data_IF_036770688818
#
_entry.id   IF_036770688818
#
_cell.length_a   1.000
_cell.length_b   1.000
_cell.length_c   1.000
_cell.angle_alpha   90.00
_cell.angle_beta   90.00
_cell.angle_gamma   90.00
#
_symmetry.space_group_name_H-M   'P 1'
#
loop_
_entity.id
_entity.type
_entity.pdbx_description
1 polymer ?
#
# COMPACT_ATOMS: atom_id res chain seq x y z
N UNK A 1 -31.57 -27.65 30.31
CA UNK A 1 -30.04 -28.11 29.17
C UNK A 1 -29.47 -26.44 29.47
N UNK A 2 -28.07 -26.65 29.65
CA UNK A 2 -26.88 -25.59 29.96
C UNK A 2 -26.01 -24.90 28.55
N UNK A 3 -26.84 -24.09 28.27
CA UNK A 3 -25.94 -22.97 26.82
C UNK A 3 -24.38 -22.85 27.14
N UNK A 4 -23.62 -23.35 26.30
CA UNK A 4 -21.51 -22.45 26.37
C UNK A 4 -21.75 -21.32 26.49
N UNK A 5 -20.95 -20.78 27.61
CA UNK A 5 -20.83 -19.15 27.07
C UNK A 5 -19.87 -18.64 25.92
N UNK A 6 -20.37 -18.01 25.14
CA UNK A 6 -19.38 -17.15 23.74
C UNK A 6 -19.47 -16.21 24.60
N UNK A 7 -18.13 -15.24 24.84
CA UNK A 7 -18.00 -14.29 25.37
C UNK A 7 -18.23 -12.90 24.00
N UNK A 8 -18.06 -13.18 23.16
CA UNK A 8 -17.81 -12.19 21.62
C UNK A 8 -18.10 -13.49 20.73
N UNK A 9 -18.57 -12.68 19.40
CA UNK A 9 -18.65 -13.52 18.49
C UNK A 9 -17.74 -14.25 17.77
N UNK A 10 -16.53 -13.56 17.98
CA UNK A 10 -15.38 -13.98 17.15
C UNK A 10 -15.01 -15.41 17.92
N UNK A 11 -15.33 -16.16 19.38
CA UNK A 11 -15.02 -16.82 20.11
C UNK A 11 -16.33 -18.11 19.96
N UNK A 12 -17.26 -17.79 19.35
CA UNK A 12 -18.03 -18.80 18.64
C UNK A 12 -17.72 -19.19 17.73
N UNK A 13 -17.13 -18.44 16.47
CA UNK A 13 -16.89 -18.77 15.66
C UNK A 13 -15.78 -19.61 15.26
N UNK A 14 -15.05 -19.06 16.24
CA UNK A 14 -13.64 -20.05 16.72
C UNK A 14 -13.80 -21.29 16.98
N UNK A 15 -15.05 -21.48 17.75
CA UNK A 15 -15.21 -22.69 18.62
C UNK A 15 -16.49 -23.57 17.36
N UNK A 16 -16.85 -23.19 16.42
CA UNK A 16 -17.44 -23.42 15.49
C UNK A 16 -16.34 -24.40 14.53
N UNK A 17 -15.92 -23.68 14.17
CA UNK A 17 -14.35 -24.00 13.35
C UNK A 17 -13.24 -24.97 14.21
N UNK A 18 -13.50 -25.25 15.27
CA UNK A 18 -12.71 -26.44 16.02
C UNK A 18 -13.43 -27.15 15.92
N UNK A 19 -15.03 -27.85 15.90
CA UNK A 19 -15.76 -28.70 16.01
C UNK A 19 -16.21 -29.22 14.37
N UNK A 20 -15.30 -30.29 14.31
CA UNK A 20 -15.91 -30.75 12.83
C UNK A 20 -16.69 -31.41 13.11
N UNK A 21 -17.70 -31.55 11.62
CA UNK A 21 -18.59 -32.34 11.39
C UNK A 21 -18.00 -34.13 11.42
N UNK A 22 -19.19 -34.75 11.70
CA UNK A 22 -18.74 -36.46 12.15
C UNK A 22 -17.78 -37.14 10.68
N UNK A 23 -18.31 -35.94 9.25
CA UNK A 23 -17.56 -36.22 8.34
C UNK A 23 -15.84 -35.68 8.15
N UNK A 24 -15.97 -34.85 9.35
CA UNK A 24 -14.23 -34.38 9.40
C UNK A 24 -14.25 -32.98 9.04
N UNK A 25 -15.32 -32.49 7.63
CA UNK A 25 -15.67 -30.91 7.64
C UNK A 25 -15.89 -29.77 8.62
N UNK A 26 -15.07 -28.80 8.82
CA UNK A 26 -15.22 -27.84 9.80
C UNK A 26 -15.83 -26.81 9.22
N UNK A 27 -16.49 -26.80 8.15
CA UNK A 27 -16.73 -25.41 7.15
C UNK A 27 -18.27 -25.18 7.65
N UNK A 28 -18.73 -24.19 7.82
CA UNK A 28 -19.93 -23.70 8.26
C UNK A 28 -20.12 -22.28 7.67
N UNK A 29 -21.19 -22.18 6.88
CA UNK A 29 -21.50 -21.27 6.14
C UNK A 29 -22.70 -20.28 7.28
N UNK A 30 -22.72 -19.31 7.87
CA UNK A 30 -24.05 -18.97 8.61
C UNK A 30 -23.45 -17.93 9.52
N UNK A 31 -24.56 -16.67 9.42
CA UNK A 31 -24.38 -14.84 9.97
C UNK A 31 -24.78 -14.95 11.63
N UNK A 32 -25.36 -16.27 11.84
CA UNK A 32 -25.66 -16.33 13.74
C UNK A 32 -27.11 -15.17 13.65
N UNK A 33 -28.13 -16.16 14.60
CA UNK A 33 -29.04 -15.72 14.96
C UNK A 33 -29.45 -15.05 16.10
N UNK A 34 -29.61 -14.13 16.95
CA UNK A 34 -29.96 -13.85 18.11
C UNK A 34 -31.23 -14.53 18.46
N UNK A 35 -31.15 -15.02 19.51
CA UNK A 35 -32.17 -15.95 20.01
C UNK A 35 -32.42 -15.67 21.77
N UNK A 36 -33.52 -16.18 22.57
CA UNK A 36 -34.32 -15.81 23.60
C UNK A 36 -33.96 -17.32 23.99
N UNK A 37 -33.20 -17.75 24.67
CA UNK A 37 -33.05 -18.97 25.69
C UNK A 37 -34.09 -19.44 26.30
N UNK A 38 -34.37 -20.83 26.67
CA UNK A 38 -35.59 -20.88 27.14
C UNK A 38 -35.77 -20.67 28.84
N UNK A 39 -34.08 -19.98 29.14
CA UNK A 39 -34.14 -19.77 30.65
C UNK A 39 -34.27 -17.87 30.60
N UNK A 40 -35.08 -17.58 29.29
CA UNK A 40 -35.08 -15.63 28.73
C UNK A 40 -33.72 -14.89 29.28
N UNK A 41 -32.25 -16.25 29.05
CA UNK A 41 -31.11 -15.45 28.83
C UNK A 41 -30.88 -15.20 27.31
N UNK A 42 -30.38 -13.78 26.64
CA UNK A 42 -29.84 -13.59 25.79
C UNK A 42 -28.89 -14.77 25.00
N UNK A 43 -29.23 -14.98 23.57
CA UNK A 43 -28.42 -16.21 22.89
C UNK A 43 -27.95 -15.73 21.71
N UNK A 44 -27.12 -17.23 21.05
CA UNK A 44 -26.98 -16.70 19.50
C UNK A 44 -26.74 -17.96 19.14
N UNK A 45 -27.70 -18.40 17.76
CA UNK A 45 -28.00 -19.15 16.89
C UNK A 45 -27.17 -19.52 15.77
N UNK A 46 -26.33 -20.31 15.33
CA UNK A 46 -26.11 -20.70 14.54
C UNK A 46 -25.99 -22.46 13.77
N UNK A 47 -26.73 -22.02 12.43
CA UNK A 47 -27.35 -23.09 11.81
C UNK A 47 -26.75 -23.09 10.49
N UNK A 48 -26.78 -24.01 9.83
CA UNK A 48 -25.79 -24.49 8.16
C UNK A 48 -26.01 -25.91 8.18
N UNK A 49 -25.80 -25.95 6.63
CA UNK A 49 -25.40 -27.13 6.06
C UNK A 49 -23.85 -27.68 6.24
N UNK A 50 -23.78 -28.69 6.35
CA UNK A 50 -22.43 -29.19 6.69
C UNK A 50 -21.82 -29.00 4.51
N UNK A 51 -20.80 -28.62 4.29
CA UNK A 51 -20.81 -28.41 2.87
C UNK A 51 -20.06 -29.46 2.11
N UNK A 52 -19.40 -30.48 3.31
CA UNK A 52 -18.94 -32.21 2.76
C UNK A 52 -20.10 -32.72 3.03
N UNK A 53 -21.07 -32.72 3.70
CA UNK A 53 -22.46 -34.38 3.77
C UNK A 53 -23.56 -33.89 3.58
N UNK A 54 -23.62 -32.40 3.78
CA UNK A 54 -25.28 -32.14 3.85
C UNK A 54 -25.93 -32.12 5.19
N UNK A 55 -25.19 -32.78 6.16
CA UNK A 55 -25.75 -32.77 7.03
C UNK A 55 -26.03 -31.31 8.49
N UNK A 56 -27.57 -30.88 8.81
CA UNK A 56 -27.65 -29.90 9.36
C UNK A 56 -26.81 -29.92 10.63
N UNK A 57 -26.18 -28.81 10.92
CA UNK A 57 -24.84 -28.53 11.96
C UNK A 57 -26.17 -27.19 12.92
N UNK A 58 -25.98 -27.21 14.12
CA UNK A 58 -26.74 -26.41 15.17
C UNK A 58 -25.68 -26.21 16.26
N UNK A 59 -25.35 -24.77 16.51
CA UNK A 59 -24.58 -24.34 17.62
C UNK A 59 -25.72 -23.26 17.94
N UNK A 60 -25.96 -23.64 19.65
CA UNK A 60 -26.35 -22.29 20.13
C UNK A 60 -25.61 -22.18 21.60
N UNK A 61 -25.22 -21.06 21.81
CA UNK A 61 -24.37 -20.15 22.32
C UNK A 61 -25.27 -19.44 23.90
N UNK A 62 -24.84 -18.97 24.78
CA UNK A 62 -25.36 -17.76 25.60
C UNK A 62 -24.69 -16.82 25.56
N UNK A 63 -24.59 -15.67 25.38
CA UNK A 63 -24.20 -14.51 25.03
C UNK A 63 -24.09 -13.60 26.38
N UNK A 64 -23.37 -12.61 26.75
CA UNK A 64 -23.16 -11.51 27.72
C UNK A 64 -24.34 -10.58 27.47
N UNK A 65 -25.09 -10.28 28.14
CA UNK A 65 -25.75 -9.39 28.37
C UNK A 65 -25.62 -7.94 27.89
N UNK A 66 -24.57 -7.39 28.19
CA UNK A 66 -23.30 -6.28 27.57
C UNK A 66 -22.23 -6.86 26.50
N UNK A 67 -22.50 -7.07 25.30
CA UNK A 67 -21.39 -7.74 24.34
C UNK A 67 -19.87 -7.11 24.69
N UNK A 68 -18.70 -8.09 24.63
CA UNK A 68 -17.72 -8.00 25.22
C UNK A 68 -16.97 -7.64 23.61
N UNK A 69 -17.28 -7.55 23.12
CA UNK A 69 -16.84 -7.13 21.04
C UNK A 69 -17.17 -5.88 20.91
N UNK A 70 -17.57 -4.68 21.45
CA UNK A 70 -17.84 -3.75 21.07
C UNK A 70 -17.15 -2.80 21.23
N UNK A 71 -15.70 -2.95 21.03
CA UNK A 71 -14.81 -2.23 20.79
C UNK A 71 -14.49 -2.17 19.18
N UNK A 72 -14.41 -0.75 18.35
CA UNK A 72 -13.56 -1.13 17.28
C UNK A 72 -13.40 -1.97 16.15
N UNK A 73 -13.36 -1.80 14.86
CA UNK A 73 -13.44 -3.02 14.07
C UNK A 73 -11.64 -3.77 13.79
N UNK A 74 -10.55 -3.18 14.53
CA UNK A 74 -9.12 -2.85 14.38
C UNK A 74 -8.63 -3.84 15.15
N UNK A 75 -9.37 -4.46 16.78
CA UNK A 75 -8.42 -5.25 17.23
C UNK A 75 -9.54 -6.70 17.40
N UNK A 76 -9.08 -7.74 17.37
CA UNK A 76 -9.46 -9.33 17.53
C UNK A 76 -9.27 -9.71 18.71
N UNK A 77 -10.84 -9.86 19.53
CA UNK A 77 -10.35 -10.23 20.59
C UNK A 77 -11.57 -11.32 20.99
N UNK A 78 -11.25 -12.28 21.85
CA UNK A 78 -11.84 -13.66 21.52
C UNK A 78 -12.45 -13.57 23.54
N UNK A 79 -11.46 -12.95 24.15
CA UNK A 79 -13.04 -12.50 25.74
C UNK A 79 -11.63 -10.79 26.24
N UNK A 80 -12.65 -10.27 27.32
CA UNK A 80 -12.23 -8.82 27.71
C UNK A 80 -11.83 -9.70 28.99
N UNK A 81 -11.10 -9.02 30.24
CA UNK A 81 -10.00 -8.83 31.20
C UNK A 81 -9.37 -10.50 31.47
N UNK A 82 -9.00 -10.78 32.55
CA UNK A 82 -8.56 -12.28 32.84
C UNK A 82 -9.08 -13.36 33.07
N UNK A 83 -10.25 -13.13 32.67
CA UNK A 83 -11.53 -14.33 32.96
C UNK A 83 -10.91 -15.25 31.93
N UNK A 84 -10.74 -16.92 32.36
CA UNK A 84 -10.51 -18.22 31.33
C UNK A 84 -11.23 -17.86 30.14
N UNK A 85 -11.67 -18.88 29.47
CA UNK A 85 -13.06 -18.78 28.63
C UNK A 85 -13.70 -20.14 29.22
N UNK A 86 -14.78 -20.44 29.39
CA UNK A 86 -15.78 -21.14 29.53
C UNK A 86 -15.82 -22.12 28.32
N UNK A 87 -15.59 -21.71 27.26
CA UNK A 87 -16.08 -22.57 25.83
C UNK A 87 -14.90 -23.31 25.05
N UNK A 88 -13.72 -22.93 25.44
CA UNK A 88 -12.53 -23.25 24.51
C UNK A 88 -11.50 -23.77 26.07
N UNK A 89 -10.64 -24.97 25.69
CA UNK A 89 -9.61 -25.41 26.22
C UNK A 89 -8.37 -24.11 25.81
N UNK A 90 -7.72 -24.66 26.93
CA UNK A 90 -6.20 -23.85 26.41
C UNK A 90 -5.55 -24.76 25.67
N UNK A 91 -5.65 -25.94 25.14
CA UNK A 91 -5.03 -26.82 24.19
C UNK A 91 -5.83 -26.36 23.14
N UNK A 92 -7.31 -26.30 22.64
CA UNK A 92 -7.66 -25.40 21.55
C UNK A 92 -6.87 -24.19 21.01
N UNK A 93 -6.92 -23.30 22.51
CA UNK A 93 -6.23 -22.00 21.88
C UNK A 93 -5.15 -21.79 21.54
N UNK A 94 -4.16 -23.14 21.67
CA UNK A 94 -2.48 -23.22 21.43
C UNK A 94 -2.48 -23.48 20.13
N UNK A 95 -3.36 -24.41 19.67
CA UNK A 95 -3.85 -24.87 18.57
C UNK A 95 -4.72 -23.95 17.43
N UNK A 96 -5.02 -23.11 17.96
CA UNK A 96 -5.72 -21.83 16.60
C UNK A 96 -4.88 -21.26 16.68
N UNK A 97 -3.83 -20.64 17.66
CA UNK A 97 -2.52 -19.93 17.61
C UNK A 97 -1.90 -20.28 16.59
N UNK A 98 -1.41 -21.50 16.41
CA UNK A 98 -0.62 -22.09 15.63
C UNK A 98 -0.80 -21.97 14.25
N UNK A 99 -2.31 -22.59 14.20
CA UNK A 99 -3.05 -22.65 13.08
C UNK A 99 -2.55 -21.06 12.22
N UNK A 100 -3.02 -19.92 13.22
CA UNK A 100 -2.96 -18.82 12.74
C UNK A 100 -1.80 -18.36 11.98
N UNK A 101 -0.52 -18.68 12.88
CA UNK A 101 0.39 -18.22 12.83
C UNK A 101 1.36 -19.17 11.71
N UNK A 102 1.31 -20.17 11.53
CA UNK A 102 1.83 -20.77 10.41
C UNK A 102 1.28 -20.26 9.24
N UNK A 103 0.11 -19.92 8.72
CA UNK A 103 -0.49 -19.47 7.80
C UNK A 103 0.13 -18.31 7.36
N UNK A 104 0.67 -17.71 7.68
CA UNK A 104 1.73 -17.08 7.34
C UNK A 104 3.50 -17.31 7.39
N UNK A 105 4.26 -16.86 6.43
CA UNK A 105 5.49 -16.59 6.05
C UNK A 105 6.02 -16.34 7.93
N UNK A 106 7.39 -16.44 7.71
CA UNK A 106 8.20 -16.46 8.92
C UNK A 106 8.51 -15.63 8.80
N UNK A 107 8.78 -15.15 7.77
CA UNK A 107 9.21 -13.24 7.51
C UNK A 107 8.48 -12.85 6.27
N UNK A 108 7.34 -12.29 6.73
CA UNK A 108 5.98 -11.74 6.06
C UNK A 108 6.50 -10.29 6.01
N UNK A 109 7.86 -9.71 6.53
CA UNK A 109 7.98 -7.68 5.66
C UNK A 109 7.93 -7.63 4.03
N UNK A 110 8.05 -8.56 3.66
CA UNK A 110 8.33 -8.74 2.31
C UNK A 110 6.75 -8.67 1.32
N UNK A 111 5.52 -8.93 2.25
CA UNK A 111 4.62 -8.94 1.71
C UNK A 111 3.76 -7.84 1.95
N UNK A 112 2.91 -7.32 0.49
CA UNK A 112 2.24 -6.15 0.52
C UNK A 112 0.95 -6.36 0.12
N UNK A 113 0.24 -5.24 -0.35
CA UNK A 113 -1.52 -4.93 -0.73
C UNK A 113 -2.45 -5.72 0.20
N UNK A 114 -3.07 -6.75 -0.33
CA UNK A 114 -4.44 -7.91 0.30
C UNK A 114 -2.99 -8.90 1.25
N UNK A 115 -2.35 -9.58 0.81
CA UNK A 115 -1.86 -10.53 1.41
C UNK A 115 -0.86 -10.18 2.28
N UNK A 116 -0.75 -8.52 2.46
CA UNK A 116 -0.43 -8.35 3.98
C UNK A 116 -1.23 -7.65 4.91
N UNK A 117 -1.81 -7.47 4.33
CA UNK A 117 -3.53 -7.20 5.06
C UNK A 117 -3.95 -8.64 5.85
N UNK A 118 -4.11 -9.98 5.16
CA UNK A 118 -4.73 -10.80 5.65
C UNK A 118 -3.22 -11.37 6.44
N UNK A 119 -2.05 -11.27 5.82
CA UNK A 119 -1.16 -11.78 7.20
C UNK A 119 -1.09 -11.25 7.97
N UNK A 120 -1.65 -10.08 8.46
CA UNK A 120 -2.01 -8.59 10.04
C UNK A 120 -2.91 -9.29 10.21
N UNK A 121 -4.46 -9.27 9.81
CA UNK A 121 -5.33 -10.59 10.48
C UNK A 121 -4.95 -11.65 10.83
N UNK A 122 -4.73 -12.42 10.41
CA UNK A 122 -4.17 -14.34 10.79
C UNK A 122 -2.67 -13.90 12.01
N UNK A 123 -2.17 -13.10 12.07
CA UNK A 123 -1.12 -12.87 13.17
C UNK A 123 -1.38 -12.08 14.42
N UNK A 124 -2.87 -11.37 14.06
CA UNK A 124 -3.46 -10.41 15.33
C UNK A 124 -4.38 -11.43 15.63
N UNK A 125 -4.96 -12.74 15.28
CA UNK A 125 -5.02 -13.50 15.67
C UNK A 125 -4.77 -14.82 16.48
N UNK A 126 -3.97 -14.71 15.80
CA UNK A 126 -2.77 -15.95 17.18
C UNK A 126 -2.34 -14.97 17.68
N UNK A 127 -2.11 -13.97 17.97
CA UNK A 127 -1.95 -13.06 19.72
C UNK A 127 -2.89 -13.11 20.38
N UNK A 128 -3.90 -13.27 19.94
CA UNK A 128 -5.57 -12.84 20.67
C UNK A 128 -5.25 -14.54 21.26
N UNK A 129 -5.09 -15.21 20.34
CA UNK A 129 -5.57 -16.82 21.16
C UNK A 129 -4.54 -17.22 22.11
N UNK A 130 -3.03 -16.67 21.25
CA UNK A 130 -2.32 -16.71 23.14
C UNK A 130 -2.31 -16.04 24.46
N UNK A 131 -3.15 -15.17 23.90
CA UNK A 131 -3.73 -14.31 25.44
C UNK A 131 -4.83 -14.75 26.14
N UNK A 132 -5.98 -15.56 25.32
CA UNK A 132 -6.82 -16.36 25.80
C UNK A 132 -6.06 -17.67 26.55
N UNK A 133 -5.11 -18.13 26.01
CA UNK A 133 -4.37 -19.52 26.69
C UNK A 133 -3.52 -18.89 28.23
N UNK A 134 -3.12 -17.97 28.47
CA UNK A 134 -2.35 -17.48 29.36
C UNK A 134 -3.42 -17.31 30.44
N UNK A 135 -4.38 -16.69 29.91
CA UNK A 135 -5.50 -16.67 30.93
C UNK A 135 -6.28 -17.97 32.16
N UNK A 136 -5.95 -19.20 31.49
CA UNK A 136 -5.90 -20.48 32.21
C UNK A 136 -4.46 -20.82 33.12
N UNK A 137 -3.48 -19.46 33.31
CA UNK A 137 -2.25 -20.22 34.85
C UNK A 137 -3.38 -19.40 35.65
N UNK A 138 -3.14 -19.93 36.90
CA UNK A 138 -3.29 -19.26 38.11
C UNK A 138 -2.50 -18.07 38.72
N UNK A 139 -2.83 -16.92 39.40
CA UNK A 139 -1.89 -16.49 40.27
C UNK A 139 -0.95 -17.10 40.66
N UNK A 140 0.39 -16.70 40.80
CA UNK A 140 1.29 -17.19 41.01
C UNK A 140 2.30 -18.65 40.29
N UNK A 141 0.65 -19.08 39.76
CA UNK A 141 1.68 -20.69 39.12
C UNK A 141 2.65 -20.53 37.54
N UNK A 142 3.03 -21.28 37.47
CA UNK A 142 3.97 -21.46 36.33
C UNK A 142 3.10 -22.34 34.81
N UNK A 143 1.80 -22.92 35.07
CA UNK A 143 1.38 -23.59 34.03
C UNK A 143 -0.15 -23.24 34.17
N UNK A 144 -0.86 -23.95 33.22
CA UNK A 144 -2.10 -24.47 32.68
C UNK A 144 -2.35 -25.39 33.79
N UNK A 145 -3.18 -25.69 34.97
CA UNK A 145 -3.37 -26.83 35.47
C UNK A 145 -4.61 -28.04 34.81
N UNK A 146 -3.93 -28.87 34.31
CA UNK A 146 -4.54 -29.98 33.95
C UNK A 146 -6.12 -30.41 33.51
N UNK A 147 -6.65 -30.39 34.91
CA UNK A 147 -8.00 -30.08 34.96
C UNK A 147 -8.38 -28.93 34.06
N UNK A 148 -7.55 -27.48 33.79
CA UNK A 148 -8.26 -26.99 33.10
C UNK A 148 -8.57 -27.54 31.38
N UNK A 149 -7.82 -28.81 30.69
CA UNK A 149 -8.07 -29.09 29.03
C UNK A 149 -9.12 -30.33 29.39
N UNK A 150 -10.19 -29.35 28.99
CA UNK A 150 -11.91 -30.24 28.93
C UNK A 150 -12.16 -30.99 27.36
N UNK A 151 -11.41 -30.96 26.61
CA UNK A 151 -11.40 -31.84 25.35
C UNK A 151 -10.07 -32.52 25.42
N UNK A 152 -11.43 -33.51 24.56
CA UNK A 152 -10.10 -34.72 24.31
C UNK A 152 -8.43 -34.44 23.56
N UNK A 153 -8.74 -33.53 22.35
CA UNK A 153 -7.68 -33.10 21.86
C UNK A 153 -6.74 -32.41 22.98
N UNK A 154 -7.13 -31.44 23.20
CA UNK A 154 -6.25 -30.53 24.40
C UNK A 154 -5.48 -31.51 25.52
N UNK A 155 -6.11 -32.40 26.00
CA UNK A 155 -5.79 -33.36 27.13
C UNK A 155 -4.57 -34.23 26.51
N UNK A 156 -4.57 -34.78 25.64
CA UNK A 156 -3.63 -35.70 24.79
C UNK A 156 -2.59 -34.80 24.30
N UNK A 157 -2.93 -33.72 24.38
CA UNK A 157 -1.71 -32.83 23.75
C UNK A 157 -0.88 -32.24 24.96
N UNK A 158 -2.16 -31.70 26.08
CA UNK A 158 -1.11 -31.42 27.08
C UNK A 158 -0.42 -32.70 27.90
N UNK A 159 -0.78 -33.93 27.81
CA UNK A 159 0.36 -35.18 27.96
C UNK A 159 0.95 -35.25 27.49
N UNK A 160 1.19 -35.30 26.06
CA UNK A 160 2.07 -35.50 25.03
C UNK A 160 3.88 -34.37 25.89
N UNK A 161 3.09 -33.06 25.91
CA UNK A 161 3.94 -32.01 25.85
C UNK A 161 3.46 -30.71 26.82
N UNK A 162 3.25 -30.78 28.02
CA UNK A 162 3.20 -30.48 29.26
C UNK A 162 4.09 -29.04 29.46
N UNK A 163 5.08 -28.81 28.62
CA UNK A 163 5.96 -27.53 28.72
C UNK A 163 5.58 -26.63 27.54
N UNK A 164 4.54 -27.24 26.98
CA UNK A 164 4.18 -25.99 25.96
C UNK A 164 2.86 -25.30 26.64
N UNK A 165 2.69 -25.66 27.66
CA UNK A 165 1.59 -24.52 28.28
C UNK A 165 1.96 -24.28 30.07
N UNK A 166 3.34 -23.70 29.91
CA UNK A 166 3.99 -23.05 30.53
C UNK A 166 3.88 -21.69 30.52
N UNK A 167 4.06 -20.64 31.39
CA UNK A 167 3.77 -18.84 31.34
C UNK A 167 4.99 -18.61 30.53
N UNK A 168 5.94 -19.05 30.76
CA UNK A 168 7.34 -18.56 29.91
C UNK A 168 6.96 -19.01 28.47
N UNK A 169 6.91 -20.48 28.02
CA UNK A 169 6.46 -20.78 26.67
C UNK A 169 5.37 -19.95 26.10
N UNK A 170 4.41 -19.94 26.91
CA UNK A 170 3.05 -18.89 25.78
C UNK A 170 3.30 -17.96 25.50
N UNK A 171 4.30 -16.95 26.84
CA UNK A 171 4.43 -15.58 26.53
C UNK A 171 5.55 -15.53 25.32
N UNK A 172 6.24 -16.09 25.05
CA UNK A 172 7.26 -16.44 24.18
C UNK A 172 7.21 -16.54 22.82
N UNK A 173 6.24 -17.42 22.75
CA UNK A 173 5.23 -17.41 21.42
C UNK A 173 4.68 -16.47 20.94
N UNK A 174 3.57 -15.71 22.09
CA UNK A 174 3.47 -14.71 22.02
C UNK A 174 4.12 -13.41 21.67
N UNK A 175 5.07 -13.25 22.04
CA UNK A 175 6.63 -12.27 21.65
C UNK A 175 6.97 -12.34 20.57
N UNK A 176 6.96 -13.71 20.23
CA UNK A 176 7.68 -14.24 18.59
C UNK A 176 6.64 -13.63 17.86
N UNK A 177 5.30 -14.11 17.74
CA UNK A 177 4.25 -13.69 16.91
C UNK A 177 3.80 -12.56 16.86
N UNK A 178 3.89 -11.52 17.64
CA UNK A 178 3.88 -9.85 17.67
C UNK A 178 5.33 -9.51 16.93
N UNK A 179 6.16 -9.76 16.88
CA UNK A 179 7.66 -9.37 16.14
C UNK A 179 7.69 -9.68 14.69
N UNK A 180 6.89 -10.64 14.21
CA UNK A 180 6.50 -10.98 12.79
C UNK A 180 5.05 -9.83 12.54
N UNK A 181 4.31 -9.59 13.83
CA UNK A 181 3.65 -8.76 12.95
C UNK A 181 3.71 -6.93 13.15
N UNK A 182 4.65 -6.60 14.03
CA UNK A 182 5.98 -5.46 14.01
C UNK A 182 6.50 -5.58 12.52
N UNK A 183 6.66 -6.95 12.52
CA UNK A 183 7.61 -6.47 10.59
C UNK A 183 7.19 -6.29 9.77
N UNK A 184 5.31 -6.72 9.97
CA UNK A 184 4.11 -6.53 9.23
C UNK A 184 3.86 -5.03 9.14
N UNK A 185 4.03 -4.25 10.15
CA UNK A 185 3.99 -2.38 10.27
C UNK A 185 4.92 -1.62 8.98
N UNK A 186 6.29 -2.46 10.20
CA UNK A 186 7.08 -1.21 9.68
C UNK A 186 8.12 -1.47 8.12
N UNK A 187 7.88 -2.57 7.70
CA UNK A 187 7.96 -2.83 6.58
C UNK A 187 7.94 -1.50 5.59
N UNK A 188 8.99 -1.26 4.12
CA UNK A 188 8.06 -0.16 3.94
C UNK A 188 6.96 -0.01 2.56
N UNK A 189 6.63 0.80 2.71
CA UNK A 189 5.10 0.26 1.70
C UNK A 189 5.90 -0.38 0.46
N UNK A 190 4.97 -1.23 -0.21
CA UNK A 190 5.55 -1.78 -1.55
C UNK A 190 5.53 -0.72 -2.30
N UNK A 191 6.92 -0.50 -3.33
CA UNK A 191 6.89 0.93 -4.05
C UNK A 191 5.84 0.77 -5.56
N UNK A 192 5.19 1.99 -5.83
CA UNK A 192 4.49 2.34 -6.69
C UNK A 192 4.49 1.38 -7.93
N UNK A 193 3.91 0.26 -8.63
CA UNK A 193 3.87 0.25 -10.03
C UNK A 193 4.46 0.94 -10.78
N UNK A 194 4.14 1.99 -10.60
CA UNK A 194 4.61 3.07 -11.84
C UNK A 194 5.66 3.55 -12.06
N UNK A 195 6.40 4.10 -10.39
CA UNK A 195 7.07 4.56 -10.23
C UNK A 195 8.39 3.30 -10.61
N UNK A 196 8.35 1.86 -10.29
CA UNK A 196 9.05 0.75 -10.42
C UNK A 196 9.48 1.20 -12.40
N UNK A 197 7.76 1.19 -13.24
CA UNK A 197 7.90 1.19 -14.56
C UNK A 197 8.95 2.33 -14.98
N UNK A 198 9.11 3.65 -14.63
CA UNK A 198 9.51 4.66 -14.48
C UNK A 198 10.70 4.66 -14.13
N UNK A 199 11.40 4.36 -13.01
CA UNK A 199 12.58 3.73 -13.16
C UNK A 199 13.38 2.87 -13.93
N UNK A 200 12.62 1.61 -14.17
CA UNK A 200 13.35 0.86 -15.19
C UNK A 200 13.42 1.15 -16.65
N UNK A 201 12.34 2.02 -17.32
CA UNK A 201 12.29 2.90 -18.52
C UNK A 201 13.53 3.75 -18.66
N UNK A 202 13.99 4.30 -17.50
CA UNK A 202 15.06 5.27 -16.86
C UNK A 202 16.61 4.58 -17.35
N UNK A 203 16.42 3.16 -16.58
CA UNK A 203 17.32 2.68 -16.61
C UNK A 203 17.85 1.68 -18.36
N UNK A 204 16.71 1.27 -18.92
CA UNK A 204 16.77 1.44 -19.79
C UNK A 204 17.26 1.96 -20.85
N UNK A 205 17.19 3.21 -20.55
CA UNK A 205 17.22 4.07 -21.78
C UNK A 205 18.94 4.74 -21.42
N UNK A 206 19.25 5.05 -20.02
CA UNK A 206 20.43 5.34 -19.49
C UNK A 206 21.47 3.97 -20.46
N UNK A 207 21.48 2.61 -20.31
CA UNK A 207 21.86 1.48 -20.67
C UNK A 207 22.07 1.53 -22.53
N UNK A 208 20.84 2.09 -23.17
CA UNK A 208 21.16 1.98 -24.68
C UNK A 208 21.67 3.21 -25.23
N UNK A 209 21.64 4.30 -24.12
CA UNK A 209 22.86 5.85 -24.02
C UNK A 209 23.96 5.15 -24.34
N UNK A 210 24.67 4.36 -23.00
CA UNK A 210 25.94 3.77 -23.15
C UNK A 210 26.07 2.98 -24.14
N UNK A 211 25.49 1.98 -24.33
CA UNK A 211 25.72 1.03 -25.70
C UNK A 211 26.17 2.13 -26.70
N UNK A 212 25.32 2.55 -27.22
CA UNK A 212 25.49 3.95 -28.29
C UNK A 212 26.59 4.69 -28.34
N UNK A 213 27.39 5.20 -27.36
CA UNK A 213 28.35 5.64 -26.69
C UNK A 213 29.78 4.65 -26.87
N UNK A 214 29.90 3.50 -26.79
CA UNK A 214 31.03 2.43 -26.27
C UNK A 214 30.99 2.18 -24.93
N UNK A 215 30.55 2.81 -23.78
CA UNK A 215 30.74 2.72 -22.71
C UNK A 215 30.00 0.98 -21.99
N UNK A 216 31.27 0.24 -21.08
CA UNK A 216 30.75 -0.35 -20.40
C UNK A 216 29.80 -0.65 -19.42
N UNK A 217 29.70 0.36 -18.97
CA UNK A 217 29.02 0.88 -17.84
C UNK A 217 28.20 2.22 -18.25
N UNK A 218 27.01 2.58 -17.75
CA UNK A 218 26.51 3.84 -17.46
C UNK A 218 26.26 3.95 -15.99
N UNK A 219 27.18 5.14 -15.65
CA UNK A 219 27.23 5.63 -14.41
C UNK A 219 27.17 7.13 -15.20
N UNK A 220 25.66 8.18 -14.48
CA UNK A 220 25.96 9.66 -14.61
C UNK A 220 26.72 10.31 -14.10
N UNK A 221 27.73 10.92 -14.65
CA UNK A 221 29.13 11.18 -13.89
C UNK A 221 30.13 10.43 -14.36
N UNK A 222 29.90 9.44 -15.05
CA UNK A 222 31.27 8.80 -15.45
C UNK A 222 31.56 9.03 -17.33
N UNK A 223 30.47 10.02 -17.89
CA UNK A 223 31.11 10.76 -18.95
C UNK A 223 31.54 11.78 -19.50
N UNK A 224 32.28 12.22 -20.22
CA UNK A 224 32.51 13.66 -20.37
C UNK A 224 31.31 14.62 -19.75
N UNK A 225 31.12 16.09 -20.01
CA UNK A 225 30.34 16.62 -19.43
C UNK A 225 29.62 16.99 -20.67
N UNK A 226 29.93 16.91 -22.28
CA UNK A 226 29.34 16.69 -22.57
C UNK A 226 27.93 15.47 -23.28
N UNK A 227 28.69 14.81 -22.73
CA UNK A 227 28.04 13.10 -22.57
C UNK A 227 26.97 12.92 -21.37
N UNK A 228 27.50 13.89 -20.73
CA UNK A 228 26.19 13.87 -19.10
C UNK A 228 25.22 14.79 -19.39
N UNK A 229 25.52 15.87 -20.29
CA UNK A 229 24.36 16.57 -20.79
C UNK A 229 23.23 15.81 -22.08
N UNK A 230 24.35 15.10 -22.81
CA UNK A 230 23.51 14.45 -23.38
C UNK A 230 22.21 12.83 -22.70
N UNK A 231 22.99 12.70 -21.56
CA UNK A 231 22.07 11.54 -20.92
C UNK A 231 20.91 12.73 -20.71
N UNK A 232 21.44 13.34 -19.57
CA UNK A 232 20.54 14.27 -18.98
C UNK A 232 18.97 14.92 -20.42
N UNK A 233 19.49 15.38 -21.33
CA UNK A 233 18.73 16.03 -22.01
C UNK A 233 17.50 14.24 -22.35
N UNK A 234 18.34 13.08 -23.09
CA UNK A 234 17.41 12.13 -22.91
C UNK A 234 16.63 11.74 -21.49
N UNK A 235 17.02 11.64 -20.63
CA UNK A 235 16.13 11.33 -19.12
C UNK A 235 14.89 12.58 -19.08
N UNK A 236 15.48 13.84 -19.80
CA UNK A 236 14.33 14.77 -19.11
C UNK A 236 13.02 14.59 -20.42
N UNK A 237 13.42 14.31 -21.96
CA UNK A 237 12.48 13.38 -22.71
C UNK A 237 11.40 12.69 -22.66
N UNK A 238 12.19 11.39 -22.07
CA UNK A 238 12.00 9.83 -21.25
C UNK A 238 10.20 10.30 -20.06
N UNK A 239 10.72 11.39 -19.30
CA UNK A 239 9.96 11.76 -18.47
C UNK A 239 8.98 13.19 -18.35
N UNK A 240 9.11 13.36 -19.97
CA UNK A 240 7.60 14.23 -20.59
C UNK A 240 8.20 15.20 -19.93
N UNK A 241 9.24 16.06 -20.32
CA UNK A 241 9.95 16.73 -19.95
C UNK A 241 10.96 17.53 -21.26
N UNK A 242 10.50 19.00 -21.43
CA UNK A 242 11.65 19.44 -22.68
C UNK A 242 13.20 19.48 -22.52
N UNK A 243 13.90 18.75 -23.67
CA UNK A 243 15.36 18.34 -23.40
C UNK A 243 15.94 19.34 -22.92
N UNK A 244 16.14 20.85 -23.80
CA UNK A 244 17.11 22.14 -23.34
C UNK A 244 16.69 22.50 -22.17
N UNK A 245 15.09 22.69 -21.96
CA UNK A 245 15.23 23.54 -20.04
C UNK A 245 14.86 22.76 -18.99
N UNK A 246 14.20 21.61 -19.47
CA UNK A 246 13.59 20.58 -18.22
C UNK A 246 12.28 20.81 -17.73
N UNK A 247 11.66 21.77 -18.14
CA UNK A 247 10.52 22.02 -17.90
C UNK A 247 9.47 20.61 -18.71
N UNK A 248 8.56 20.53 -17.80
CA UNK A 248 7.17 19.64 -18.19
C UNK A 248 6.49 20.22 -19.39
N UNK A 249 6.55 18.89 -20.04
CA UNK A 249 5.39 18.85 -21.36
C UNK A 249 4.67 19.03 -21.22
N UNK A 250 3.48 18.78 -20.28
CA UNK A 250 1.86 18.21 -19.79
C UNK A 250 1.37 19.41 -19.95
N UNK A 251 1.40 21.15 -19.31
CA UNK A 251 1.17 22.09 -19.27
C UNK A 251 1.48 22.87 -20.40
N UNK A 252 1.17 24.15 -20.99
CA UNK A 252 0.95 25.18 -21.75
C UNK A 252 1.90 25.77 -20.90
N UNK A 253 2.00 26.44 -19.71
CA UNK A 253 2.84 27.10 -19.13
C UNK A 253 3.86 26.57 -19.15
N UNK A 254 4.36 25.40 -19.39
CA UNK A 254 6.03 24.54 -19.56
C UNK A 254 6.48 24.91 -20.77
N UNK A 255 5.79 25.45 -21.77
CA UNK A 255 5.99 25.87 -23.52
C UNK A 255 6.27 27.47 -22.97
N UNK A 256 5.55 27.99 -22.69
CA UNK A 256 5.92 29.76 -22.88
C UNK A 256 6.81 29.80 -21.85
N UNK A 257 7.37 28.85 -20.73
CA UNK A 257 8.48 29.54 -19.91
C UNK A 257 9.71 29.26 -20.88
N UNK A 258 9.37 28.04 -21.35
CA UNK A 258 10.41 27.40 -22.38
C UNK A 258 10.73 28.54 -23.46
N UNK A 259 9.71 29.04 -24.15
CA UNK A 259 9.74 30.40 -25.14
C UNK A 259 10.82 31.66 -24.54
N UNK A 260 10.00 31.82 -23.31
CA UNK A 260 11.16 32.60 -22.81
C UNK A 260 12.30 32.55 -22.14
N UNK A 261 12.98 31.55 -21.57
CA UNK A 261 13.80 30.86 -21.71
C UNK A 261 14.99 31.27 -23.25
N UNK A 262 14.48 30.64 -24.23
CA UNK A 262 15.17 30.60 -25.20
C UNK A 262 15.00 32.13 -25.20
N UNK A 263 14.30 33.07 -25.71
CA UNK A 263 14.82 34.28 -25.82
C UNK A 263 16.01 34.70 -24.74
N UNK A 264 16.06 34.86 -23.33
CA UNK A 264 16.97 35.46 -22.48
C UNK A 264 17.96 34.84 -22.89
N UNK A 265 18.23 33.02 -23.09
CA UNK A 265 19.28 32.61 -23.70
C UNK A 265 20.37 33.36 -24.55
N UNK A 266 19.61 33.56 -25.67
CA UNK A 266 19.51 34.42 -26.55
C UNK A 266 20.01 35.54 -26.51
N UNK A 267 19.95 36.34 -25.61
CA UNK A 267 20.52 37.51 -24.76
C UNK A 267 21.64 37.50 -24.73
N UNK A 268 21.73 36.41 -23.56
CA UNK A 268 23.10 36.45 -22.53
C UNK A 268 23.97 36.11 -23.69
N UNK A 269 23.86 34.87 -24.61
CA UNK A 269 24.67 34.27 -25.48
C UNK A 269 25.37 35.58 -26.37
N UNK A 270 24.61 36.26 -26.88
CA UNK A 270 24.78 36.66 -27.82
C UNK A 270 25.34 38.24 -27.78
N UNK A 271 25.21 38.72 -26.25
CA UNK A 271 25.52 40.25 -25.20
C UNK A 271 26.98 41.03 -26.15
N UNK A 272 27.25 40.60 -26.74
CA UNK A 272 28.65 40.93 -27.30
C UNK A 272 28.66 41.11 -29.18
N UNK A 273 27.39 40.72 -29.48
CA UNK A 273 27.11 40.58 -30.87
C UNK A 273 25.31 41.12 -31.12
N UNK A 274 25.29 42.46 -30.80
CA UNK A 274 24.06 42.98 -30.71
C UNK A 274 23.38 42.64 -32.26
N UNK A 275 23.91 43.29 -33.81
CA UNK A 275 22.96 42.53 -34.77
C UNK A 275 22.61 41.19 -34.69
N UNK A 276 23.42 40.47 -34.22
CA UNK A 276 23.41 38.99 -34.33
C UNK A 276 22.13 38.20 -33.71
N UNK A 277 22.16 38.95 -32.20
CA UNK A 277 21.48 38.89 -30.85
C UNK A 277 19.93 39.27 -31.69
N UNK A 278 19.96 40.97 -32.12
CA UNK A 278 18.38 41.40 -32.49
C UNK A 278 17.95 40.23 -33.60
N UNK A 279 18.83 39.94 -34.36
CA UNK A 279 18.58 39.09 -35.61
C UNK A 279 17.58 37.87 -35.21
N UNK A 280 18.31 37.34 -34.38
CA UNK A 280 18.33 35.93 -33.94
C UNK A 280 16.53 36.07 -32.78
N UNK A 281 16.74 36.67 -31.91
CA UNK A 281 15.40 37.18 -31.36
C UNK A 281 14.21 37.43 -32.36
N UNK A 282 14.44 38.10 -33.11
CA UNK A 282 13.53 38.27 -34.14
C UNK A 282 12.83 37.65 -35.13
N UNK A 283 13.94 36.69 -35.63
CA UNK A 283 13.31 35.21 -36.15
C UNK A 283 12.66 34.64 -35.17
N UNK A 284 12.86 34.24 -33.91
CA UNK A 284 11.96 33.46 -32.98
C UNK A 284 10.61 34.46 -32.68
N UNK A 285 10.90 35.43 -32.28
CA UNK A 285 9.27 36.40 -32.06
C UNK A 285 8.76 36.22 -33.82
N UNK A 286 8.74 36.30 -34.85
CA UNK A 286 8.64 36.13 -36.35
C UNK A 286 7.52 34.83 -36.18
N UNK A 287 8.67 33.76 -35.34
CA UNK A 287 8.04 32.48 -35.87
C UNK A 287 6.73 32.18 -34.76
N UNK A 288 6.67 32.51 -33.35
CA UNK A 288 5.54 33.36 -32.56
C UNK A 288 4.65 33.82 -32.87
N UNK A 289 4.74 34.61 -34.01
CA UNK A 289 3.64 35.67 -35.08
C UNK A 289 3.06 34.61 -35.74
N UNK A 290 3.37 34.34 -36.42
CA UNK A 290 3.19 33.25 -37.22
C UNK A 290 2.32 32.18 -36.68
N UNK A 291 2.51 31.73 -35.89
CA UNK A 291 2.04 30.44 -34.71
C UNK A 291 0.37 31.16 -34.55
N UNK A 292 0.93 32.33 -33.95
CA UNK A 292 -0.62 33.04 -33.69
C UNK A 292 -1.52 33.31 -34.68
N UNK A 293 -1.26 33.66 -35.92
CA UNK A 293 -1.87 33.78 -36.93
C UNK A 293 -2.63 32.65 -37.19
N UNK A 294 -1.72 31.87 -37.47
CA UNK A 294 -2.37 30.15 -37.91
C UNK A 294 -3.38 29.50 -36.75
N UNK A 295 -3.17 29.57 -35.85
CA UNK A 295 -4.17 29.37 -35.02
C UNK A 295 -5.26 29.90 -34.05
N UNK A 296 -5.04 31.35 -35.11
CA UNK A 296 -6.06 32.11 -34.97
C UNK A 296 -6.04 32.59 -33.39
N UNK A 297 -5.15 32.85 -32.53
CA UNK A 297 -4.80 32.88 -31.09
C UNK A 297 -4.92 34.20 -31.05
N UNK A 298 -5.73 35.20 -30.09
CA UNK A 298 -5.69 36.40 -29.42
C UNK A 298 -4.91 36.21 -28.40
N UNK A 299 -3.56 36.59 -28.00
CA UNK A 299 -2.61 37.09 -26.57
C UNK A 299 -2.74 38.22 -25.90
N UNK A 300 -3.87 38.86 -26.21
CA UNK A 300 -3.90 40.10 -26.10
C UNK A 300 -3.91 39.94 -24.15
N UNK A 301 -4.25 38.97 -23.71
CA UNK A 301 -4.78 38.87 -22.25
C UNK A 301 -3.68 38.23 -21.48
N UNK A 302 -2.49 37.70 -22.26
CA UNK A 302 -1.37 37.29 -21.63
C UNK A 302 0.44 37.49 -22.19
N UNK A 303 -0.38 38.23 -23.71
CA UNK A 303 1.49 38.92 -24.15
C UNK A 303 2.19 40.01 -23.33
N UNK A 304 1.46 40.66 -22.52
CA UNK A 304 2.16 41.34 -21.65
C UNK A 304 3.09 40.60 -20.42
N UNK A 305 2.30 40.11 -19.80
CA UNK A 305 2.83 39.11 -18.80
C UNK A 305 3.53 38.10 -19.63
N UNK A 306 3.75 37.40 -20.78
CA UNK A 306 5.00 36.88 -21.01
C UNK A 306 6.20 37.39 -20.91
N UNK A 307 6.24 38.90 -21.31
CA UNK A 307 7.74 39.49 -21.51
C UNK A 307 8.07 40.29 -20.11
N UNK A 308 6.98 40.88 -19.38
CA UNK A 308 7.51 41.63 -17.92
C UNK A 308 7.21 40.34 -16.64
N UNK A 309 7.41 39.14 -17.57
CA UNK A 309 8.43 38.65 -16.45
C UNK A 309 7.28 37.88 -15.43
N UNK A 310 6.27 38.84 -15.23
CA UNK A 310 5.05 38.73 -14.05
C UNK A 310 3.57 37.73 -14.65
N UNK A 311 4.14 36.90 -14.11
CA UNK A 311 2.90 35.11 -14.16
C UNK A 311 1.83 35.44 -14.88
N UNK A 312 2.33 34.58 -16.28
CA UNK A 312 1.64 33.71 -17.17
C UNK A 312 1.08 32.51 -15.89
N UNK A 313 1.78 32.46 -14.90
CA UNK A 313 1.65 31.66 -13.95
C UNK A 313 0.15 31.65 -12.92
N UNK A 314 -0.41 33.01 -13.18
CA UNK A 314 -1.56 33.49 -12.57
C UNK A 314 -2.66 32.55 -13.66
N UNK A 315 -2.55 32.24 -14.64
CA UNK A 315 -3.66 32.12 -15.82
C UNK A 315 -4.20 30.67 -15.45
N UNK A 316 -5.32 30.31 -15.69
CA UNK A 316 -5.81 29.24 -15.60
C UNK A 316 -5.03 28.30 -16.46
N UNK A 317 -4.93 27.11 -17.10
CA UNK A 317 -4.29 25.78 -18.08
C UNK A 317 -6.01 26.17 -19.18
N UNK A 318 -7.01 26.58 -18.97
CA UNK A 318 -8.00 26.95 -19.34
C UNK A 318 -8.14 27.69 -20.41
N UNK A 319 -7.09 29.00 -19.79
CA UNK A 319 -7.43 30.59 -20.22
C UNK A 319 -5.48 30.51 -21.36
N UNK A 320 -5.24 29.46 -21.14
CA UNK A 320 -3.88 29.15 -22.19
C UNK A 320 -4.44 28.11 -23.56
N UNK A 321 -3.45 28.56 -24.68
CA UNK A 321 -3.84 27.51 -25.62
C UNK A 321 -3.39 26.24 -25.27
N UNK A 322 -3.61 24.81 -25.98
CA UNK A 322 -3.67 23.29 -25.46
C UNK A 322 -1.86 22.98 -25.41
N UNK A 323 -1.30 22.39 -24.48
CA UNK A 323 -0.24 22.34 -24.26
C UNK A 323 0.53 22.11 -25.81
N UNK A 324 0.38 20.78 -26.44
CA UNK A 324 0.76 20.40 -27.51
C UNK A 324 0.83 21.77 -28.76
N UNK A 325 -0.23 23.12 -28.63
CA UNK A 325 0.09 23.98 -30.04
C UNK A 325 1.13 25.01 -29.87
N UNK A 326 1.30 24.93 -28.03
CA UNK A 326 2.74 25.78 -27.57
C UNK A 326 3.34 25.18 -27.58
N UNK A 327 3.88 23.96 -27.06
CA UNK A 327 5.00 22.98 -27.58
C UNK A 327 5.14 23.50 -29.11
N UNK A 328 4.37 23.11 -30.21
CA UNK A 328 4.96 23.96 -31.73
C UNK A 328 5.41 24.76 -31.88
N UNK A 329 4.98 25.86 -30.96
CA UNK A 329 5.36 27.03 -31.02
C UNK A 329 6.72 27.30 -30.88
N UNK A 330 6.97 26.88 -29.69
CA UNK A 330 8.31 26.56 -29.09
C UNK A 330 9.61 26.02 -29.83
N UNK A 331 9.39 24.87 -30.53
CA UNK A 331 10.24 24.19 -31.86
C UNK A 331 10.35 24.83 -33.34
N UNK A 332 9.12 25.52 -33.40
CA UNK A 332 9.22 26.92 -34.52
C UNK A 332 10.24 27.82 -34.10
N UNK A 333 10.11 28.50 -33.00
CA UNK A 333 10.93 29.31 -32.79
C UNK A 333 12.13 28.83 -32.34
N UNK A 334 12.50 27.99 -31.86
CA UNK A 334 13.58 27.27 -31.72
C UNK A 334 14.60 26.94 -32.89
N UNK A 335 13.49 26.18 -34.30
CA UNK A 335 14.03 26.57 -35.52
C UNK A 335 14.35 27.81 -36.12
N UNK A 336 13.48 28.32 -35.89
CA UNK A 336 13.59 29.66 -36.85
C UNK A 336 15.29 30.53 -36.80
N UNK A 337 15.33 30.59 -34.82
CA UNK A 337 16.48 31.30 -34.54
C UNK A 337 17.72 30.39 -34.65
N UNK A 338 17.84 29.48 -35.10
CA UNK A 338 19.15 28.05 -35.16
C UNK A 338 19.47 28.45 -36.80
N UNK A 339 19.00 29.23 -37.61
CA UNK A 339 19.07 29.33 -38.86
C UNK A 339 20.41 30.18 -39.40
N UNK A 340 21.36 29.75 -39.55
CA UNK A 340 22.99 30.23 -39.84
C UNK A 340 22.19 30.96 -41.24
N UNK A 341 22.25 32.53 -41.38
CA UNK A 341 22.25 32.86 -42.29
C UNK A 341 23.34 33.39 -43.32
#
# INVERSE_FOLDING_TARGET
MTYPLARTRQEAHLHIDLTPCECGDRRLVTAGEAVTLPDGTPGRRYAGRCPGCGRDRLFVFRVPEVPEDSAGAREIVYGRGTRPSELLDPGQWLWAAEQYADAVPANPGHLAGEPRATARTWLMAAVAALREAVKFIPDGADRVPAEAFRSAPGRDRYVREPAAFTRQRLVDLRLGVERRLRALRDAPAAPDPDAVRRQAAESRAVEAWARRHGLERAALGAGTAEQNREIERELRALNGQDPETGLGRAGPRGGFAAFRQLISGLEAELAGDVPQRDLRIGLALAAYQAWLERHRIDDTAWRDRLWTGSVVWDLTDADLPPAGAVWEMVAAARAAARRQL
#
